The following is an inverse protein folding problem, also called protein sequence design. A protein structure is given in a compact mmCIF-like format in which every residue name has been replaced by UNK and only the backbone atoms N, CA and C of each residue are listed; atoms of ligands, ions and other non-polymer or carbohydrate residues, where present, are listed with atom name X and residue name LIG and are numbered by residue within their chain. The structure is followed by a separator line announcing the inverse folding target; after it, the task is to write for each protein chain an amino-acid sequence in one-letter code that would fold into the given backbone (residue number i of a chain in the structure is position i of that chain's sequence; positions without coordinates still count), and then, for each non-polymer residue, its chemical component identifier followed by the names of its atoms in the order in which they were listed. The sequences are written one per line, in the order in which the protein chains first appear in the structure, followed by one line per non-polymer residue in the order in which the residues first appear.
data_IF_679895894868
#
_entry.id   IF_679895894868
#
_cell.length_a   1.000
_cell.length_b   1.000
_cell.length_c   1.000
_cell.angle_alpha   90.00
_cell.angle_beta   90.00
_cell.angle_gamma   90.00
#
_symmetry.space_group_name_H-M   'P 1'
#
loop_
_entity.id
_entity.type
_entity.pdbx_description
1 polymer ?
#
# COMPACT_ATOMS: atom_id res chain seq x y z
N UNK A 1 -28.00 6.00 4.13
CA UNK A 1 -26.91 5.57 2.94
C UNK A 1 -25.94 7.00 2.68
N UNK A 2 -24.69 6.64 3.06
CA UNK A 2 -24.17 8.02 2.50
C UNK A 2 -23.94 8.18 0.91
N UNK A 3 -24.93 8.54 0.43
CA UNK A 3 -24.24 8.56 -1.26
C UNK A 3 -23.52 9.23 -1.61
N UNK A 4 -22.27 8.57 -1.87
CA UNK A 4 -20.96 9.46 -2.25
C UNK A 4 -21.10 10.70 -3.13
N UNK A 5 -20.61 11.64 -2.34
CA UNK A 5 -20.69 12.68 -3.28
C UNK A 5 -20.02 12.51 -5.00
N UNK A 6 -20.72 13.04 -5.81
CA UNK A 6 -20.36 12.86 -6.93
C UNK A 6 -18.87 14.06 -7.26
N UNK A 7 -18.50 14.65 -5.99
CA UNK A 7 -17.31 14.78 -5.90
C UNK A 7 -16.11 14.41 -5.19
N UNK A 8 -16.25 13.13 -5.15
CA UNK A 8 -15.09 12.89 -4.15
C UNK A 8 -14.19 12.10 -5.50
N UNK A 9 -13.35 12.95 -5.52
CA UNK A 9 -12.47 12.44 -6.76
C UNK A 9 -12.07 10.59 -6.43
N UNK A 10 -12.03 10.39 -4.90
CA UNK A 10 -11.28 9.07 -4.73
C UNK A 10 -12.16 8.09 -4.55
N UNK A 11 -13.69 8.68 -5.03
CA UNK A 11 -14.46 7.50 -5.32
C UNK A 11 -14.84 6.43 -6.24
N UNK A 12 -14.18 5.22 -6.40
CA UNK A 12 -14.59 4.59 -7.56
C UNK A 12 -15.78 3.64 -7.28
N UNK A 13 -16.52 2.84 -8.31
CA UNK A 13 -17.05 1.54 -8.20
C UNK A 13 -16.15 0.64 -8.09
N UNK A 14 -15.59 0.32 -8.54
CA UNK A 14 -13.89 -0.54 -8.36
C UNK A 14 -13.12 0.16 -7.38
N UNK A 15 -13.24 0.55 -6.32
CA UNK A 15 -11.88 0.98 -5.37
C UNK A 15 -11.36 0.11 -4.85
N UNK A 16 -11.62 -1.23 -5.12
CA UNK A 16 -11.65 -2.31 -3.89
C UNK A 16 -11.29 -3.30 -4.65
N UNK A 17 -10.54 -3.46 -5.62
CA UNK A 17 -10.10 -4.44 -6.71
C UNK A 17 -8.41 -4.58 -6.72
N UNK A 18 -7.85 -5.75 -6.62
CA UNK A 18 -6.56 -6.28 -6.42
C UNK A 18 -6.28 -5.86 -7.79
N UNK A 19 -4.61 -5.46 -7.88
CA UNK A 19 -4.06 -4.87 -9.04
C UNK A 19 -3.93 -5.64 -10.09
N UNK A 20 -3.87 -4.96 -11.24
CA UNK A 20 -3.62 -5.87 -12.17
C UNK A 20 -2.10 -6.69 -12.52
N UNK A 21 -2.78 -7.52 -13.56
CA UNK A 21 -1.31 -8.56 -13.71
C UNK A 21 -0.08 -7.93 -14.11
N UNK A 22 0.72 -8.97 -13.84
CA UNK A 22 2.75 -7.98 -13.99
C UNK A 22 2.55 -8.61 -15.66
N UNK A 23 3.13 -7.88 -16.42
CA UNK A 23 3.24 -8.16 -18.04
C UNK A 23 3.96 -9.57 -17.87
N UNK A 24 3.53 -10.50 -19.22
CA UNK A 24 4.04 -11.93 -19.64
C UNK A 24 5.72 -12.10 -19.97
N UNK A 25 5.87 -12.71 -18.97
CA UNK A 25 7.28 -12.95 -19.35
C UNK A 25 7.61 -14.42 -19.14
N UNK A 26 7.29 -15.47 -19.95
CA UNK A 26 6.95 -16.90 -20.22
C UNK A 26 8.50 -17.30 -20.41
N UNK A 27 9.40 -17.16 -20.80
CA UNK A 27 11.07 -17.29 -20.64
C UNK A 27 11.97 -17.46 -19.61
N UNK A 28 11.22 -16.68 -18.88
CA UNK A 28 12.42 -16.41 -17.54
C UNK A 28 11.54 -17.64 -16.70
N UNK A 29 12.89 -17.83 -16.09
CA UNK A 29 12.54 -19.26 -14.74
C UNK A 29 11.80 -18.92 -13.63
N UNK A 30 10.92 -19.57 -13.08
CA UNK A 30 10.58 -19.18 -12.51
C UNK A 30 11.14 -19.02 -10.47
N UNK A 31 10.76 -17.98 -9.84
CA UNK A 31 11.09 -17.80 -8.57
C UNK A 31 10.22 -18.22 -7.57
N UNK A 32 10.80 -17.97 -6.30
CA UNK A 32 10.08 -19.06 -5.27
C UNK A 32 9.21 -17.85 -4.54
N UNK A 33 8.15 -17.94 -4.39
CA UNK A 33 7.20 -16.94 -3.46
C UNK A 33 7.86 -16.98 -2.48
N UNK A 34 7.79 -15.40 -1.28
CA UNK A 34 8.56 -15.37 -0.13
C UNK A 34 6.98 -14.74 0.32
N UNK A 35 6.91 -15.44 1.92
CA UNK A 35 6.09 -14.66 2.41
C UNK A 35 6.23 -14.00 3.65
N UNK A 36 7.18 -13.84 4.33
CA UNK A 36 7.75 -13.06 5.07
C UNK A 36 8.31 -11.21 4.57
N UNK A 37 7.15 -10.45 4.76
CA UNK A 37 7.33 -8.90 4.76
C UNK A 37 8.31 -8.36 4.08
N UNK A 38 9.06 -8.57 5.33
CA UNK A 38 10.34 -8.26 5.72
C UNK A 38 11.39 -8.48 5.09
N UNK A 39 10.98 -9.93 4.72
CA UNK A 39 12.45 -10.31 3.83
C UNK A 39 12.33 -9.68 2.50
N UNK A 40 10.76 -9.48 1.59
CA UNK A 40 10.67 -9.36 0.82
C UNK A 40 11.04 -7.68 0.96
N UNK A 41 10.83 -7.04 2.08
CA UNK A 41 11.67 -5.32 2.00
C UNK A 41 13.20 -5.34 1.57
N UNK A 42 14.09 -6.43 2.30
CA UNK A 42 15.29 -6.49 1.97
C UNK A 42 15.66 -7.01 0.62
N UNK A 43 14.89 -7.69 -0.14
CA UNK A 43 15.36 -7.89 -1.09
C UNK A 43 14.71 -6.56 -2.56
N UNK A 44 13.44 -5.95 -2.04
CA UNK A 44 13.37 -4.30 -2.51
C UNK A 44 14.50 -3.35 -2.94
N UNK A 45 14.81 -3.67 -1.28
CA UNK A 45 15.78 -2.73 -0.95
C UNK A 45 17.34 -2.43 -1.50
N UNK A 46 17.84 -3.70 -1.73
CA UNK A 46 18.98 -3.93 -2.22
C UNK A 46 18.49 -3.91 -3.90
N UNK A 47 17.37 -4.10 -4.35
CA UNK A 47 17.02 -3.69 -5.94
C UNK A 47 17.69 -2.39 -6.04
N UNK A 48 16.92 -1.63 -5.08
CA UNK A 48 17.43 -0.64 -4.97
C UNK A 48 18.23 0.52 -5.00
N UNK A 49 19.33 -0.27 -4.20
CA UNK A 49 20.51 -0.23 -3.89
C UNK A 49 21.64 -0.43 -4.79
N UNK A 50 20.96 -1.59 -6.00
CA UNK A 50 21.64 -1.90 -7.02
C UNK A 50 21.91 -1.07 -8.23
N UNK A 51 19.86 -0.34 -8.24
CA UNK A 51 19.75 0.85 -9.34
C UNK A 51 20.20 2.11 -8.80
N UNK A 52 21.48 2.41 -7.77
CA UNK A 52 21.59 3.58 -7.49
C UNK A 52 20.75 4.26 -7.30
N UNK A 53 19.35 4.24 -6.43
CA UNK A 53 18.16 5.24 -6.31
C UNK A 53 18.82 6.13 -5.05
N UNK A 54 18.56 7.21 -5.12
CA UNK A 54 19.38 7.60 -3.77
C UNK A 54 18.47 9.16 -3.37
N UNK A 55 17.09 9.24 -4.33
CA UNK A 55 16.25 10.22 -3.77
C UNK A 55 14.98 9.94 -3.39
N UNK A 56 14.98 8.54 -2.79
CA UNK A 56 14.03 8.23 -1.45
C UNK A 56 14.42 7.21 -0.92
N UNK A 57 14.51 6.88 -0.10
CA UNK A 57 14.75 5.49 1.16
C UNK A 57 13.49 5.40 1.58
N UNK A 58 13.64 3.80 1.41
CA UNK A 58 12.53 2.96 2.44
C UNK A 58 12.85 2.07 3.97
N UNK A 59 11.98 2.33 4.92
CA UNK A 59 12.30 1.24 6.16
C UNK A 59 11.26 1.14 6.06
N UNK A 60 11.38 -0.05 6.86
CA UNK A 60 10.42 -1.44 7.23
C UNK A 60 9.64 -0.94 8.33
N UNK A 61 8.20 -1.20 8.37
CA UNK A 61 7.45 -0.78 9.30
C UNK A 61 6.24 -1.86 9.84
N UNK A 62 6.48 -2.24 10.92
CA UNK A 62 5.74 -3.71 11.28
C UNK A 62 4.42 -3.32 11.29
N UNK A 63 3.89 -1.74 11.96
CA UNK A 63 3.03 -1.26 11.83
C UNK A 63 2.08 -1.28 10.78
N UNK A 64 2.58 -0.86 9.53
CA UNK A 64 2.41 -0.60 8.25
C UNK A 64 1.63 -2.29 7.97
N UNK A 65 2.86 -3.04 7.87
CA UNK A 65 2.38 -4.45 8.15
C UNK A 65 1.18 -5.27 8.30
N UNK A 66 0.89 -5.05 9.83
CA UNK A 66 -0.18 -5.16 10.24
C UNK A 66 -1.69 -4.75 10.10
N UNK A 67 -1.43 -2.94 9.31
CA UNK A 67 -2.28 -2.87 8.46
C UNK A 67 -2.49 -3.23 7.09
N UNK A 68 -1.26 -3.77 6.43
CA UNK A 68 -1.63 -4.18 4.69
C UNK A 68 -2.43 -5.66 5.35
N UNK A 69 -1.83 -6.51 6.08
CA UNK A 69 -2.40 -7.83 6.24
C UNK A 69 -3.99 -7.93 7.02
N UNK A 70 -4.67 -6.84 7.42
CA UNK A 70 -5.72 -6.88 7.78
C UNK A 70 -6.94 -6.38 6.38
N UNK A 71 -6.31 -4.99 5.55
CA UNK A 71 -6.37 -5.23 4.03
C UNK A 71 -6.79 -6.37 3.71
N UNK A 72 -5.35 -6.80 3.34
CA UNK A 72 -5.74 -8.15 2.42
C UNK A 72 -6.85 -9.13 2.75
N UNK A 73 -6.48 -9.45 4.46
CA UNK A 73 -7.73 -10.32 4.82
C UNK A 73 -9.04 -10.40 4.54
N UNK A 74 -9.43 -9.24 4.53
CA UNK A 74 -10.37 -8.95 3.64
C UNK A 74 -10.51 -9.55 2.20
N UNK A 75 -10.20 -9.69 1.51
CA UNK A 75 -10.26 -10.40 0.59
C UNK A 75 -9.83 -11.79 0.32
N UNK A 76 -9.30 -12.47 1.30
CA UNK A 76 -9.17 -13.66 1.63
C UNK A 76 -10.32 -14.34 2.40
N UNK A 77 -11.24 -13.58 3.54
CA UNK A 77 -12.24 -14.42 3.99
C UNK A 77 -13.38 -13.98 3.08
N UNK A 78 -13.36 -12.93 2.48
CA UNK A 78 -15.18 -13.10 0.81
C UNK A 78 -14.57 -13.91 0.33
N UNK A 79 -13.17 -14.65 -0.18
CA UNK A 79 -12.59 -15.46 -1.09
C UNK A 79 -12.97 -14.66 -2.56
N UNK A 80 -12.64 -13.34 -2.77
CA UNK A 80 -12.78 -12.24 -4.17
C UNK A 80 -11.38 -11.34 -4.26
N UNK A 81 -11.00 -11.30 -5.55
CA UNK A 81 -10.17 -10.17 -5.59
C UNK A 81 -10.92 -9.01 -5.84
N UNK A 82 -11.85 -9.11 -6.13
CA UNK A 82 -12.63 -7.51 -6.60
C UNK A 82 -14.23 -7.69 -5.50
N UNK A 83 -14.15 -6.07 -4.91
CA UNK A 83 -15.52 -6.10 -4.61
C UNK A 83 -15.97 -4.63 -5.32
N UNK A 84 -17.20 -4.43 -5.55
CA UNK A 84 -17.76 -2.72 -5.27
C UNK A 84 -17.40 -2.04 -4.27
N UNK A 85 -17.75 -0.63 -4.74
CA UNK A 85 -17.39 0.17 -3.62
C UNK A 85 -18.54 -0.18 -2.76
N UNK A 86 -18.75 -0.12 -2.75
CA UNK A 86 -20.58 -0.41 -1.69
C UNK A 86 -20.03 -1.22 -0.67
N UNK A 87 -20.14 -2.47 -1.31
CA UNK A 87 -19.92 -4.02 -0.81
C UNK A 87 -18.43 -3.91 -0.22
N UNK A 88 -17.50 -3.24 -0.74
CA UNK A 88 -15.74 -3.15 0.08
C UNK A 88 -16.22 -2.54 1.44
N UNK A 89 -16.92 -1.29 1.37
CA UNK A 89 -16.96 -0.83 2.64
C UNK A 89 -17.52 -1.94 3.63
N UNK A 90 -18.87 -2.16 3.38
CA UNK A 90 -19.52 -2.89 3.87
C UNK A 90 -18.92 -4.00 4.33
N UNK A 91 -17.83 -4.90 3.56
CA UNK A 91 -17.13 -5.88 4.26
C UNK A 91 -16.36 -5.62 4.94
N UNK A 92 -16.10 -4.39 4.96
CA UNK A 92 -14.63 -3.73 5.85
C UNK A 92 -15.37 -3.44 7.46
N UNK A 93 -16.35 -3.37 7.26
CA UNK A 93 -17.21 -2.45 8.37
C UNK A 93 -17.99 -3.73 9.33
N UNK A 94 -17.71 -4.84 8.88
CA UNK A 94 -18.35 -6.12 9.42
C UNK A 94 -17.50 -6.77 9.66
N UNK A 95 -16.01 -6.84 9.34
CA UNK A 95 -15.45 -7.68 9.89
C UNK A 95 -14.35 -7.50 11.01
N UNK A 96 -14.30 -6.07 11.17
CA UNK A 96 -13.31 -5.70 12.03
C UNK A 96 -12.14 -5.00 11.39
N UNK A 97 -11.84 -5.64 10.62
CA UNK A 97 -10.96 -4.81 9.15
C UNK A 97 -10.72 -3.32 9.19
N UNK A 98 -11.33 -2.37 9.36
CA UNK A 98 -11.15 -1.25 9.69
C UNK A 98 -10.31 -1.23 11.21
N UNK A 99 -10.68 -1.71 11.68
CA UNK A 99 -10.10 -1.58 13.52
C UNK A 99 -8.85 -2.06 13.13
N UNK A 100 -8.34 -3.09 12.54
CA UNK A 100 -7.11 -3.94 12.43
C UNK A 100 -6.21 -2.89 11.50
N UNK A 101 -6.74 -2.11 10.52
CA UNK A 101 -6.10 -1.10 9.90
C UNK A 101 -5.51 -0.08 10.47
N UNK A 102 -6.53 0.43 11.45
CA UNK A 102 -6.31 1.71 12.68
C UNK A 102 -5.40 1.28 13.66
N UNK A 103 -5.58 0.16 14.00
CA UNK A 103 -4.70 -0.52 15.13
C UNK A 103 -2.72 -0.51 14.28
N UNK A 104 -3.02 -0.55 13.10
CA UNK A 104 -1.51 -0.82 12.22
C UNK A 104 -1.20 0.34 12.87
N UNK A 105 -1.75 1.26 11.72
CA UNK A 105 -1.03 2.82 11.81
C UNK A 105 -0.53 2.81 12.86
N UNK A 106 -1.28 3.20 13.91
CA UNK A 106 -1.29 3.73 15.08
C UNK A 106 0.26 3.26 15.59
N UNK A 107 -0.07 1.66 15.48
CA UNK A 107 1.45 0.94 15.95
C UNK A 107 2.39 1.25 15.05
N UNK A 108 2.39 2.08 13.70
CA UNK A 108 3.71 2.07 12.95
C UNK A 108 3.55 3.45 13.06
N UNK A 109 3.13 4.69 14.25
CA UNK A 109 3.49 5.91 14.26
C UNK A 109 2.94 6.93 13.53
N UNK A 110 1.46 6.24 12.83
CA UNK A 110 0.73 7.32 12.04
C UNK A 110 -0.48 7.84 12.78
N UNK A 111 -0.77 9.26 12.92
CA UNK A 111 -1.77 9.50 13.96
C UNK A 111 -3.15 9.75 12.68
N UNK A 112 -3.76 9.42 13.35
CA UNK A 112 -5.23 10.75 12.71
C UNK A 112 -5.80 11.54 12.42
N UNK A 113 -5.76 11.90 11.20
CA UNK A 113 -6.55 13.35 11.29
C UNK A 113 -7.63 13.73 11.60
N UNK A 114 -8.43 14.57 11.83
CA UNK A 114 -9.60 15.36 12.50
C UNK A 114 -10.48 14.36 12.04
N UNK A 115 -11.38 13.84 11.40
CA UNK A 115 -12.48 12.74 10.72
C UNK A 115 -12.19 11.48 10.45
N UNK A 116 -12.43 10.57 11.63
CA UNK A 116 -12.41 9.19 11.16
C UNK A 116 -13.39 8.69 10.17
N UNK A 117 -14.96 9.71 10.41
CA UNK A 117 -15.79 9.41 9.09
C UNK A 117 -15.18 9.76 7.61
N UNK A 118 -14.21 11.00 7.24
CA UNK A 118 -13.71 10.78 6.12
C UNK A 118 -12.57 9.63 5.40
N UNK A 119 -12.15 9.18 6.87
CA UNK A 119 -11.07 7.54 6.32
C UNK A 119 -11.99 6.80 6.38
N UNK A 120 -13.31 6.44 7.26
CA UNK A 120 -13.82 5.54 6.66
C UNK A 120 -14.37 5.15 5.24
N UNK A 121 -14.63 6.57 4.68
CA UNK A 121 -15.50 6.94 3.50
C UNK A 121 -13.82 6.59 2.52
N UNK A 122 -12.92 6.78 2.68
CA UNK A 122 -11.68 6.88 1.99
C UNK A 122 -11.16 5.18 1.83
N UNK A 123 -11.14 4.61 2.48
CA UNK A 123 -10.44 3.84 3.29
C UNK A 123 -10.20 2.47 1.88
N UNK A 124 -11.48 2.89 0.92
CA UNK A 124 -11.04 2.01 -0.96
C UNK A 124 -10.20 3.08 -0.92
N UNK A 125 -9.77 3.77 -0.65
CA UNK A 125 -8.70 4.52 -1.72
C UNK A 125 -7.16 4.79 -0.68
N UNK A 126 -6.78 3.64 -0.55
CA UNK A 126 -5.43 3.38 -0.02
C UNK A 126 -5.15 4.46 0.93
N UNK A 127 -5.57 3.98 1.84
CA UNK A 127 -5.54 4.74 2.98
C UNK A 127 -5.57 6.65 3.04
N UNK A 128 -7.04 6.93 2.34
CA UNK A 128 -7.09 8.17 2.30
C UNK A 128 -7.09 9.64 3.48
N UNK A 129 -7.72 8.38 4.76
CA UNK A 129 -7.63 8.66 5.69
C UNK A 129 -7.06 9.24 6.65
N UNK A 130 -5.91 8.85 6.54
CA UNK A 130 -4.63 9.54 7.29
C UNK A 130 -4.06 10.52 6.73
N UNK A 131 -4.34 11.41 7.49
CA UNK A 131 -3.58 12.73 7.07
C UNK A 131 -1.97 13.01 7.25
N UNK A 132 -1.34 13.02 6.94
CA UNK A 132 0.11 13.51 6.81
C UNK A 132 0.30 14.42 5.86
N UNK A 133 0.02 15.27 7.08
CA UNK A 133 0.04 17.18 6.24
C UNK A 133 -0.75 17.72 4.93
N UNK A 134 -1.92 17.05 4.66
CA UNK A 134 -2.60 16.86 3.55
C UNK A 134 -1.99 16.66 2.37
N UNK A 135 -0.27 15.89 2.09
CA UNK A 135 -0.26 15.69 1.21
C UNK A 135 -0.56 14.15 0.58
N UNK A 136 -1.31 13.68 -0.27
CA UNK A 136 -1.60 12.73 -1.45
C UNK A 136 -0.55 11.59 -1.44
N UNK A 137 0.83 12.24 -2.12
CA UNK A 137 2.03 11.96 -2.81
C UNK A 137 2.58 11.21 -1.31
N UNK A 138 2.03 11.42 -0.35
CA UNK A 138 3.13 11.06 0.70
C UNK A 138 2.51 9.54 1.07
N UNK A 139 1.31 8.98 0.87
CA UNK A 139 0.67 7.81 0.71
C UNK A 139 0.83 7.17 -0.21
N UNK A 140 1.22 6.43 -0.75
CA UNK A 140 0.99 5.03 -1.57
C UNK A 140 0.49 3.28 -1.18
N UNK A 141 -0.50 2.90 -2.14
CA UNK A 141 -0.57 1.44 -2.27
C UNK A 141 -0.58 1.18 -3.14
N UNK A 142 0.04 0.17 -3.05
CA UNK A 142 0.80 -0.84 -4.08
C UNK A 142 0.27 -2.11 -4.05
N UNK A 143 -0.62 -2.80 -4.99
CA UNK A 143 -1.22 -4.29 -5.36
C UNK A 143 -0.78 -5.31 -6.41
N UNK A 144 0.12 -6.33 -6.52
CA UNK A 144 -0.07 -6.43 -7.77
C UNK A 144 -0.39 -8.38 -7.24
N UNK A 145 -0.62 -9.42 -7.83
CA UNK A 145 -0.02 -10.50 -8.54
C UNK A 145 1.16 -10.87 -8.19
N UNK A 146 2.13 -11.77 -7.08
CA UNK A 146 3.21 -12.28 -7.09
C UNK A 146 4.05 -12.38 -8.22
N UNK A 147 5.47 -11.64 -8.44
CA UNK A 147 5.88 -11.72 -9.25
C UNK A 147 6.52 -13.57 -9.56
N UNK A 148 5.58 -13.66 -10.96
CA UNK A 148 6.23 -15.35 -11.42
C UNK A 148 8.04 -15.53 -11.57
N UNK A 149 8.60 -14.52 -12.03
CA UNK A 149 9.97 -14.94 -12.29
C UNK A 149 10.53 -13.27 -11.94
N UNK A 150 11.96 -12.86 -12.40
CA UNK A 150 12.90 -12.30 -12.43
C UNK A 150 12.13 -11.19 -13.29
N UNK A 151 12.18 -10.96 -14.20
CA UNK A 151 11.37 -10.04 -15.20
C UNK A 151 10.05 -9.20 -14.71
N UNK A 152 8.99 -10.37 -14.22
CA UNK A 152 7.82 -9.55 -13.30
C UNK A 152 8.29 -9.05 -12.18
N UNK A 153 9.51 -9.48 -11.07
CA UNK A 153 10.11 -9.07 -10.50
C UNK A 153 10.64 -7.69 -10.72
N UNK A 154 11.61 -7.27 -11.86
CA UNK A 154 11.56 -6.13 -12.15
C UNK A 154 10.81 -5.11 -12.68
N UNK A 155 9.59 -5.64 -13.35
CA UNK A 155 8.29 -5.00 -14.07
C UNK A 155 7.93 -4.24 -13.05
N UNK A 156 7.89 -4.87 -11.43
CA UNK A 156 6.99 -4.52 -10.07
C UNK A 156 7.90 -3.74 -9.40
N UNK A 157 9.25 -3.40 -9.47
CA UNK A 157 10.06 -2.66 -8.93
C UNK A 157 10.23 -1.90 -10.10
N UNK A 158 9.93 -1.46 -11.20
CA UNK A 158 9.81 -0.13 -12.18
C UNK A 158 8.21 0.04 -11.72
N UNK A 159 7.57 -0.14 -11.49
CA UNK A 159 6.03 0.50 -10.82
C UNK A 159 6.58 1.14 -9.76
N UNK A 160 6.97 0.62 -8.63
CA UNK A 160 7.40 0.76 -7.67
C UNK A 160 8.39 1.97 -7.69
N UNK A 161 9.06 1.84 -8.25
CA UNK A 161 10.17 3.53 -8.21
C UNK A 161 9.85 4.37 -8.91
N UNK A 162 8.36 4.23 -9.97
CA UNK A 162 7.41 5.03 -10.60
C UNK A 162 6.75 5.96 -9.77
N UNK A 163 6.24 5.51 -8.69
CA UNK A 163 5.51 6.18 -7.53
C UNK A 163 6.61 6.92 -6.94
N UNK A 164 7.46 7.14 -6.76
CA UNK A 164 8.59 8.01 -5.99
C UNK A 164 8.65 9.11 -7.36
N UNK A 165 9.40 8.93 -8.79
CA UNK A 165 9.61 9.49 -9.74
C UNK A 165 8.92 10.60 -10.18
N UNK A 166 8.83 11.92 -9.36
CA UNK A 166 8.61 13.23 -10.14
C UNK A 166 9.60 14.03 -9.28
N UNK A 167 10.21 14.82 -10.25
CA UNK A 167 10.98 15.56 -10.45
C UNK A 167 10.65 17.01 -8.89
N UNK A 168 11.83 16.72 -8.04
CA UNK A 168 11.52 17.70 -6.86
C UNK A 168 11.38 18.77 -7.47
N UNK A 169 10.36 20.05 -6.78
CA UNK A 169 10.92 21.48 -7.13
C UNK A 169 12.20 21.69 -6.43
N UNK A 170 12.39 22.69 -7.22
CA UNK A 170 13.95 23.56 -6.98
C UNK A 170 14.45 23.85 -5.40
N UNK A 171 13.76 23.49 -4.45
CA UNK A 171 13.69 23.51 -3.36
C UNK A 171 14.16 22.40 -2.80
N UNK A 172 13.72 21.03 -3.35
CA UNK A 172 13.57 20.08 -2.78
C UNK A 172 14.64 19.44 -3.30
N UNK A 173 15.44 19.57 -4.62
CA UNK A 173 16.19 19.05 -5.49
C UNK A 173 17.19 18.15 -4.74
N UNK A 174 18.16 18.48 -3.68
CA UNK A 174 18.97 17.99 -2.51
C UNK A 174 18.46 17.03 -1.50
N UNK A 175 16.70 16.71 -1.42
CA UNK A 175 16.49 16.11 0.04
C UNK A 175 16.10 14.90 -0.52
N UNK A 176 16.22 13.83 0.86
CA UNK A 176 16.14 12.65 0.45
C UNK A 176 14.78 12.34 1.52
N UNK A 177 13.75 12.20 0.48
CA UNK A 177 12.34 11.25 1.05
C UNK A 177 12.63 10.13 2.23
N UNK A 178 12.38 10.13 3.01
CA UNK A 178 11.98 8.78 3.56
C UNK A 178 10.50 8.05 3.63
N UNK A 179 10.24 6.97 3.53
CA UNK A 179 9.21 6.24 3.79
C UNK A 179 9.25 5.20 4.04
N UNK A 180 7.94 4.69 4.82
CA UNK A 180 7.68 3.90 5.73
C UNK A 180 7.15 2.57 4.80
N UNK A 181 7.32 1.45 4.37
CA UNK A 181 6.67 0.35 4.09
C UNK A 181 6.36 -0.97 4.68
N UNK A 182 5.08 -1.03 4.88
CA UNK A 182 4.75 -2.51 5.58
C UNK A 182 4.18 -3.50 4.17
N UNK A 183 4.24 -4.86 4.25
CA UNK A 183 4.20 -5.35 3.19
C UNK A 183 3.63 -6.82 3.63
N UNK A 184 2.49 -7.54 2.87
CA UNK A 184 1.66 -8.96 2.99
C UNK A 184 1.60 -9.34 2.01
N UNK A 185 1.67 -11.10 1.66
CA UNK A 185 1.39 -11.89 0.86
C UNK A 185 0.40 -12.49 1.35
N UNK A 186 -0.54 -12.60 0.52
CA UNK A 186 -1.94 -13.50 0.67
C UNK A 186 -2.64 -14.34 -0.63
N UNK A 187 -2.99 -15.91 -0.55
CA UNK A 187 -3.20 -16.00 -1.60
C UNK A 187 -5.45 -15.42 -1.22
N UNK A 188 -5.57 -15.34 -2.99
CA UNK A 188 -6.69 -15.26 -3.26
C UNK A 188 -7.49 -15.83 -4.24
N UNK A 189 -8.50 -16.64 -4.26
CA UNK A 189 -8.66 -17.51 -5.67
C UNK A 189 -7.72 -18.31 -6.07
N UNK A 190 -6.94 -18.68 -5.30
CA UNK A 190 -5.77 -19.79 -5.59
C UNK A 190 -4.77 -18.90 -6.28
N UNK A 191 -4.45 -17.56 -6.22
CA UNK A 191 -3.67 -16.75 -7.13
C UNK A 191 -2.73 -16.05 -5.72
N UNK A 192 -1.24 -16.20 -5.70
CA UNK A 192 -0.92 -15.15 -4.75
C UNK A 192 -0.98 -13.90 -5.44
N UNK A 193 -1.13 -12.84 -4.15
CA UNK A 193 -0.81 -10.99 -4.25
C UNK A 193 0.45 -10.71 -3.45
N UNK A 194 0.66 -9.74 -4.03
CA UNK A 194 1.81 -8.78 -2.57
C UNK A 194 1.23 -7.54 -2.80
N UNK A 195 1.29 -7.37 -1.65
CA UNK A 195 0.24 -5.67 -1.49
C UNK A 195 1.52 -4.86 -0.35
N UNK A 196 1.05 -3.51 -0.31
CA UNK A 196 2.27 -2.60 0.29
C UNK A 196 1.26 -1.60 1.14
N UNK A 197 1.71 -0.82 1.41
CA UNK A 197 1.17 0.29 2.56
C UNK A 197 2.68 0.66 2.43
N UNK A 198 2.67 2.22 1.80
CA UNK A 198 3.97 2.96 1.40
C UNK A 198 3.70 4.59 2.36
N UNK A 199 4.08 4.91 3.28
CA UNK A 199 3.86 5.88 3.66
C UNK A 199 4.95 7.33 3.89
N UNK A 200 4.98 8.48 3.93
CA UNK A 200 6.42 9.38 4.02
C UNK A 200 6.58 9.04 5.93
N UNK A 201 7.58 8.51 6.11
CA UNK A 201 7.99 8.76 7.22
C UNK A 201 7.46 9.72 8.38
N UNK A 202 7.04 9.37 9.33
CA UNK A 202 6.59 10.79 9.90
C UNK A 202 8.25 11.39 10.82
N UNK A 203 8.23 13.00 10.81
CA UNK A 203 9.34 14.02 11.07
C UNK A 203 8.78 13.67 12.71
N UNK A 204 8.40 13.42 13.63
CA UNK A 204 7.93 13.49 15.08
C UNK A 204 7.19 12.05 15.64
N UNK A 205 7.15 11.08 14.93
CA UNK A 205 6.45 9.65 15.17
C UNK A 205 5.67 9.80 16.65
N UNK A 206 6.51 10.53 17.53
CA UNK A 206 6.53 9.90 19.35
C UNK A 206 5.51 11.41 19.78
N UNK A 207 5.15 12.38 18.25
CA UNK A 207 4.89 13.74 19.24
C UNK A 207 3.06 13.33 19.82
N UNK A 208 3.06 13.74 20.96
CA UNK A 208 1.54 13.38 20.97
C UNK A 208 0.40 14.64 20.99
N UNK A 209 0.97 15.66 20.78
CA UNK A 209 0.36 17.16 20.97
C UNK A 209 -0.70 17.12 20.19
#
# INVERSE_FOLDING_TARGET
SIAPSTYDPFYSEEITTLGPPLPEAPDSPPIPVIRDGRKIFEIINAELTRRKVQYFKLQYNAGLEHSIQSEMQMFVDYDTPSFSAEEGLEARMNGDYVDGMWAGFEEGGYRWGSGSTAFIRSIHHNCYGIQLDNYKEKRYYLDRPYPANQAQFKALMDELEGKFNYAPGPMDSQEVRKYDIGITVADVQGKTYWAAYIMRTPENPTNDE
#
